data_IF_305744763997
#
_entry.id   IF_305744763997
#
_cell.length_a   1.000
_cell.length_b   1.000
_cell.length_c   1.000
_cell.angle_alpha   90.00
_cell.angle_beta   90.00
_cell.angle_gamma   90.00
#
_symmetry.space_group_name_H-M   'P 1'
#
loop_
_entity.id
_entity.type
_entity.pdbx_description
1 polymer ?
#
# COMPACT_ATOMS: atom_id res chain seq x y z
N UNK A 1 37.54 -0.14 8.42
CA UNK A 1 36.30 -0.37 9.34
C UNK A 1 35.05 -0.60 8.96
N UNK A 2 34.08 -1.91 9.48
CA UNK A 2 33.32 -2.66 9.24
C UNK A 2 31.99 -1.50 9.12
N UNK A 3 31.53 -1.38 8.49
CA UNK A 3 30.58 -0.63 8.55
C UNK A 3 28.62 -1.58 9.33
N UNK A 4 28.38 -1.41 9.91
CA UNK A 4 27.35 -2.22 10.72
C UNK A 4 26.30 -1.77 9.46
N UNK A 5 25.79 -2.88 8.53
CA UNK A 5 24.73 -2.97 7.48
C UNK A 5 23.27 -2.94 8.44
N UNK A 6 22.97 -1.78 8.12
CA UNK A 6 21.75 -1.28 8.94
C UNK A 6 20.84 -2.36 8.27
N UNK A 7 20.21 -2.86 8.94
CA UNK A 7 18.61 -4.04 8.16
C UNK A 7 17.63 -3.09 7.92
N UNK A 8 17.38 -2.82 6.44
CA UNK A 8 16.67 -1.79 6.24
C UNK A 8 15.14 -2.28 5.99
N UNK A 9 14.49 -2.62 6.66
CA UNK A 9 13.17 -3.06 6.99
C UNK A 9 12.44 -2.74 5.72
N UNK A 10 12.74 -3.45 4.39
CA UNK A 10 12.13 -3.48 3.43
C UNK A 10 10.98 -3.78 3.43
N UNK A 11 9.85 -3.64 2.76
CA UNK A 11 8.59 -4.84 2.81
C UNK A 11 7.13 -4.15 3.16
N UNK A 12 7.33 -3.87 4.26
CA UNK A 12 6.23 -3.09 4.93
C UNK A 12 5.82 -1.19 4.97
N UNK A 13 5.45 -0.73 4.03
CA UNK A 13 5.21 0.82 3.70
C UNK A 13 3.90 0.89 4.33
N UNK A 14 3.50 1.37 5.11
CA UNK A 14 2.00 1.65 5.05
C UNK A 14 0.90 2.04 4.33
N UNK A 15 1.19 2.76 3.49
CA UNK A 15 0.51 3.05 2.17
C UNK A 15 0.62 2.14 1.58
N UNK A 16 1.75 0.93 0.97
CA UNK A 16 1.27 -0.50 0.10
C UNK A 16 0.59 -1.11 1.54
N UNK A 17 0.35 -1.49 2.55
CA UNK A 17 -0.54 -1.82 3.41
C UNK A 17 -1.95 -1.33 3.02
N UNK A 18 -2.34 0.02 3.47
CA UNK A 18 -3.42 0.74 2.83
C UNK A 18 -4.29 0.36 1.91
N UNK A 19 -3.12 0.59 0.38
CA UNK A 19 -3.75 0.39 -0.61
C UNK A 19 -4.38 -1.09 -1.08
N UNK A 20 -3.85 -2.07 -0.43
CA UNK A 20 -3.55 -3.27 -0.27
C UNK A 20 -5.24 -3.70 0.44
N UNK A 21 -5.50 -3.20 1.29
CA UNK A 21 -6.57 -3.08 1.78
C UNK A 21 -8.00 -2.47 1.70
N UNK A 22 -7.74 -1.24 0.64
CA UNK A 22 -8.38 -0.86 -0.20
C UNK A 22 -9.41 -1.62 -1.46
N UNK A 23 -8.26 -1.97 -2.00
CA UNK A 23 -8.57 -2.80 -3.04
C UNK A 23 -8.86 -4.04 -2.89
N UNK A 24 -8.64 -4.93 -1.90
CA UNK A 24 -9.27 -6.12 -1.37
C UNK A 24 -10.46 -5.84 -1.22
N UNK A 25 -11.07 -4.34 -0.31
CA UNK A 25 -12.55 -4.50 -0.34
C UNK A 25 -13.33 -4.29 -1.36
N UNK A 26 -12.48 -3.58 -2.53
CA UNK A 26 -13.32 -3.49 -3.43
C UNK A 26 -13.73 -4.58 -4.71
N UNK A 27 -12.67 -5.54 -4.43
CA UNK A 27 -12.57 -6.61 -4.89
C UNK A 27 -14.04 -7.40 -4.15
N UNK A 28 -14.25 -7.50 -2.88
CA UNK A 28 -15.11 -8.04 -2.38
C UNK A 28 -16.33 -7.11 -2.56
N UNK A 29 -17.03 -6.21 -2.36
CA UNK A 29 -17.84 -5.43 -2.48
C UNK A 29 -18.95 -5.94 -3.42
N UNK A 30 -18.49 -6.54 -4.38
CA UNK A 30 -20.05 -7.09 -5.59
C UNK A 30 -20.58 -8.35 -4.98
N UNK A 31 -20.16 -9.11 -3.86
CA UNK A 31 -20.42 -10.28 -3.49
C UNK A 31 -21.07 -9.77 -2.12
N UNK A 32 -20.49 -8.64 -1.09
CA UNK A 32 -21.47 -8.04 -0.52
C UNK A 32 -22.97 -7.05 -0.43
N UNK A 33 -22.87 -6.88 -1.40
CA UNK A 33 -23.67 -5.95 -2.00
C UNK A 33 -24.88 -6.82 -2.74
N UNK A 34 -24.66 -7.98 -3.64
CA UNK A 34 -25.33 -9.19 -3.74
C UNK A 34 -26.12 -10.06 -2.34
N UNK A 35 -25.28 -10.02 -1.18
CA UNK A 35 -25.95 -10.53 -0.15
C UNK A 35 -27.07 -9.20 0.60
N UNK A 36 -26.22 -8.45 0.68
CA UNK A 36 -27.30 -7.05 1.59
C UNK A 36 -27.31 -5.63 0.51
N UNK A 37 -28.20 -5.84 -0.07
CA UNK A 37 -28.67 -4.75 -1.14
C UNK A 37 -28.85 -3.13 -0.31
N UNK A 38 -29.50 -3.40 0.69
CA UNK A 38 -30.20 -1.97 1.18
C UNK A 38 -29.15 -1.69 2.00
N UNK A 39 -28.09 -1.75 2.68
CA UNK A 39 -27.06 -1.13 2.63
C UNK A 39 -25.79 -0.90 1.20
N UNK A 40 -26.35 -0.99 0.08
CA UNK A 40 -25.14 -1.02 -0.70
C UNK A 40 -24.65 0.29 -0.82
N UNK A 41 -25.19 1.49 -0.70
CA UNK A 41 -24.96 2.75 -0.67
C UNK A 41 -23.67 2.84 0.69
N UNK A 42 -24.09 2.20 1.36
CA UNK A 42 -23.18 2.18 2.64
C UNK A 42 -21.36 1.83 2.56
N UNK A 43 -21.45 0.85 1.65
CA UNK A 43 -21.03 -0.28 1.66
C UNK A 43 -19.82 0.79 0.09
N UNK A 44 -20.09 1.41 -0.46
CA UNK A 44 -20.04 2.16 -1.44
C UNK A 44 -19.43 3.40 -0.91
N UNK A 45 -19.70 3.56 -0.44
CA UNK A 45 -19.10 4.98 0.72
C UNK A 45 -17.66 4.80 1.32
N UNK A 46 -18.07 3.43 2.18
CA UNK A 46 -16.71 2.88 2.64
C UNK A 46 -15.57 2.53 1.84
N UNK A 47 -15.68 1.74 0.95
CA UNK A 47 -15.10 1.15 -0.37
C UNK A 47 -13.94 2.43 -0.72
N UNK A 48 -14.97 3.65 -1.17
CA UNK A 48 -14.37 4.92 -1.64
C UNK A 48 -13.68 5.85 -0.81
N UNK A 49 -13.64 5.71 0.59
CA UNK A 49 -13.39 6.14 1.92
C UNK A 49 -12.00 6.09 1.87
N UNK A 50 -11.74 4.16 1.66
CA UNK A 50 -11.01 3.88 2.19
C UNK A 50 -9.81 3.89 0.96
N UNK A 51 -10.15 4.46 -0.19
CA UNK A 51 -9.46 4.43 -1.50
C UNK A 51 -8.70 6.08 -1.18
N UNK A 52 -9.60 6.91 -0.70
CA UNK A 52 -9.24 8.23 -0.14
C UNK A 52 -8.15 8.44 0.76
N UNK A 53 -8.17 7.42 1.70
CA UNK A 53 -7.18 7.58 2.56
C UNK A 53 -6.29 7.31 2.50
N UNK A 54 -6.25 5.78 1.64
CA UNK A 54 -4.98 5.08 1.07
C UNK A 54 -3.60 5.95 -0.39
N UNK A 55 -4.82 6.71 -0.61
CA UNK A 55 -4.68 7.84 -1.74
C UNK A 55 -3.71 8.56 -1.17
N UNK A 56 -4.42 9.64 0.08
CA UNK A 56 -3.64 10.28 0.71
C UNK A 56 -2.22 10.39 1.79
N UNK A 57 -2.87 9.10 2.08
CA UNK A 57 -1.53 8.64 2.91
C UNK A 57 -0.23 8.79 1.86
N UNK A 58 0.73 9.75 2.95
CA UNK A 58 2.05 9.77 2.42
C UNK A 58 3.04 8.59 2.44
N UNK A 59 3.99 8.03 1.19
CA UNK A 59 4.63 6.99 1.58
C UNK A 59 5.64 6.72 2.74
N UNK A 60 5.58 6.28 3.32
CA UNK A 60 6.73 6.17 5.03
C UNK A 60 7.68 5.90 4.25
N UNK A 61 8.65 6.92 3.83
CA UNK A 61 10.12 6.82 3.94
C UNK A 61 10.45 6.70 1.69
N UNK A 62 11.61 6.62 1.91
CA UNK A 62 12.19 6.28 0.54
C UNK A 62 12.12 4.91 -0.20
N UNK A 63 11.22 4.51 0.16
CA UNK A 63 11.09 2.87 -0.32
C UNK A 63 10.38 2.91 -1.21
N UNK A 64 9.93 3.61 -1.91
CA UNK A 64 9.74 3.59 -3.77
C UNK A 64 10.84 3.76 -4.49
N UNK A 65 11.53 2.78 -5.25
CA UNK A 65 12.26 2.85 -6.01
C UNK A 65 12.51 3.69 -7.29
N UNK A 66 13.49 4.74 -6.41
CA UNK A 66 13.72 6.12 -7.44
C UNK A 66 15.20 6.18 -7.82
N UNK A 67 15.14 6.26 -9.63
CA UNK A 67 15.97 6.06 -10.26
C UNK A 67 17.04 6.84 -10.02
N UNK A 68 17.04 8.10 -8.85
CA UNK A 68 18.13 8.98 -8.46
C UNK A 68 18.50 9.25 -7.34
N UNK A 69 18.07 7.86 -6.68
CA UNK A 69 18.31 8.03 -4.89
C UNK A 69 19.41 7.10 -4.79
N UNK A 70 20.59 7.84 -4.53
CA UNK A 70 21.85 7.05 -4.11
C UNK A 70 21.71 6.02 -2.80
N UNK A 71 19.94 6.05 -1.90
CA UNK A 71 19.97 4.88 -0.97
C UNK A 71 20.31 3.06 -1.40
N UNK A 72 21.07 2.41 -1.00
CA UNK A 72 21.79 1.18 -1.45
C UNK A 72 20.86 0.50 -1.57
N UNK A 73 19.05 0.31 -0.66
CA UNK A 73 18.36 -0.45 -1.17
C UNK A 73 17.03 0.23 -2.24
N UNK A 74 17.13 1.36 -2.80
CA UNK A 74 16.51 2.14 -3.52
C UNK A 74 16.83 1.21 -5.07
N UNK A 75 17.42 0.41 -5.56
CA UNK A 75 17.77 0.41 -6.82
C UNK A 75 16.80 -0.40 -7.58
N UNK A 76 16.37 -0.12 -8.72
CA UNK A 76 14.89 -0.33 -9.44
C UNK A 76 15.05 -1.74 -10.33
N UNK A 77 16.39 -2.66 -10.06
CA UNK A 77 16.84 -3.71 -10.59
C UNK A 77 17.59 -4.66 -9.59
N UNK A 78 17.54 -4.29 -8.51
CA UNK A 78 18.35 -5.28 -7.16
C UNK A 78 17.58 -6.22 -7.02
N UNK A 79 17.82 -7.66 -7.23
CA UNK A 79 16.87 -9.10 -6.90
C UNK A 79 17.21 -8.88 -5.68
N UNK A 80 16.17 -9.05 -5.13
CA UNK A 80 15.95 -9.24 -3.67
C UNK A 80 16.79 -10.34 -3.38
N UNK A 81 17.97 -10.03 -2.52
CA UNK A 81 18.56 -10.70 -1.34
C UNK A 81 18.16 -10.97 0.07
#
# INVERSE_FOLDING_TARGET
>A
MAEAKKKYHQGHDIKSLLLNLATTLLFILPVVIYFDQENAKQYMMIVAGALVVAFLTPPFGPYRPHPYSDWPGNKPFTLRE
#
